data_IF_584039371945
#
_entry.id   IF_584039371945
#
_cell.length_a   1.000
_cell.length_b   1.000
_cell.length_c   1.000
_cell.angle_alpha   90.00
_cell.angle_beta   90.00
_cell.angle_gamma   90.00
#
_symmetry.space_group_name_H-M   'P 1'
#
loop_
_entity.id
_entity.type
_entity.pdbx_description
1 polymer ?
#
# COMPACT_ATOMS: atom_id res chain seq x y z
N UNK A 1 -7.86 -20.90 11.64
CA UNK A 1 -7.15 -20.70 13.17
C UNK A 1 -7.58 -19.66 13.46
N UNK A 2 -7.46 -18.41 12.31
CA UNK A 2 -7.82 -16.63 12.61
C UNK A 2 -9.16 -16.68 13.08
N UNK A 3 -10.53 -17.40 11.71
CA UNK A 3 -11.90 -17.69 12.49
C UNK A 3 -12.04 -18.37 13.79
N UNK A 4 -11.62 -19.64 13.55
CA UNK A 4 -11.92 -20.52 15.22
C UNK A 4 -11.23 -19.95 16.36
N UNK A 5 -10.21 -18.71 15.79
CA UNK A 5 -10.15 -17.94 17.36
C UNK A 5 -10.54 -16.94 17.60
N UNK A 6 -12.13 -16.61 16.87
CA UNK A 6 -12.73 -15.29 16.44
C UNK A 6 -12.05 -14.24 16.29
N UNK A 7 -11.01 -14.07 15.93
CA UNK A 7 -10.13 -13.05 15.13
C UNK A 7 -10.44 -12.77 13.68
N UNK A 8 -11.64 -13.21 13.35
CA UNK A 8 -11.75 -13.12 11.93
C UNK A 8 -13.09 -13.07 11.30
N UNK A 9 -13.60 -12.28 10.32
CA UNK A 9 -14.77 -12.24 10.10
C UNK A 9 -14.65 -11.88 8.27
N UNK A 10 -15.62 -12.91 7.51
CA UNK A 10 -15.98 -13.02 6.28
C UNK A 10 -17.36 -12.39 5.75
N UNK A 11 -17.10 -11.84 5.08
CA UNK A 11 -18.31 -10.99 4.58
C UNK A 11 -18.19 -11.57 2.56
N UNK A 12 -19.16 -11.92 2.11
CA UNK A 12 -19.72 -12.51 0.78
C UNK A 12 -20.34 -11.10 -0.09
N UNK A 13 -20.42 -11.21 -0.97
CA UNK A 13 -21.26 -10.44 -2.03
C UNK A 13 -21.95 -8.85 -1.79
N UNK A 14 -20.64 -8.43 -1.21
CA UNK A 14 -20.38 -7.16 -0.69
C UNK A 14 -19.55 -6.45 -1.89
N UNK A 15 -19.91 -5.12 -2.26
CA UNK A 15 -19.38 -4.44 -3.12
C UNK A 15 -20.08 -2.98 -3.19
N UNK A 16 -19.33 -2.09 -4.16
CA UNK A 16 -19.59 -0.62 -3.89
C UNK A 16 -21.26 -0.30 -5.17
N UNK A 17 -21.77 0.03 -4.52
CA UNK A 17 -22.83 0.62 -5.30
C UNK A 17 -23.58 2.31 -4.71
N UNK A 18 -23.67 2.92 -6.10
CA UNK A 18 -24.20 4.31 -5.86
C UNK A 18 -25.32 3.95 -5.13
N UNK A 19 -26.52 3.36 -4.91
CA UNK A 19 -27.61 3.34 -4.44
C UNK A 19 -28.40 1.56 -4.44
N UNK A 20 -29.45 1.26 -3.88
CA UNK A 20 -29.92 0.30 -3.74
C UNK A 20 -30.60 -0.10 -5.12
N UNK A 21 -30.09 -1.20 -6.02
CA UNK A 21 -30.59 -1.42 -7.13
C UNK A 21 -30.98 -2.74 -7.08
N UNK A 22 -31.55 -3.34 -8.69
CA UNK A 22 -32.36 -4.76 -8.86
C UNK A 22 -32.14 -5.27 -10.02
N UNK A 23 -31.81 -6.37 -10.22
CA UNK A 23 -31.44 -6.86 -11.76
C UNK A 23 -32.05 -6.89 -12.91
N UNK A 24 -33.33 -5.53 -13.03
CA UNK A 24 -33.44 -5.09 -14.07
C UNK A 24 -33.54 -3.75 -14.11
N UNK A 25 -33.28 -3.09 -13.23
CA UNK A 25 -33.04 -1.38 -13.19
C UNK A 25 -31.25 -0.83 -13.19
N UNK A 26 -30.21 -1.63 -12.79
CA UNK A 26 -29.37 -1.09 -12.45
C UNK A 26 -28.22 -0.74 -13.48
N UNK A 27 -28.43 -0.88 -14.15
CA UNK A 27 -28.16 -0.39 -15.73
C UNK A 27 -28.50 1.26 -16.08
N UNK A 28 -29.63 1.73 -15.74
CA UNK A 28 -30.00 3.19 -15.33
C UNK A 28 -29.95 3.88 -14.56
N UNK A 29 -30.01 3.20 -13.46
CA UNK A 29 -30.35 3.37 -11.98
C UNK A 29 -28.83 3.85 -11.29
N UNK A 30 -28.10 3.20 -11.96
CA UNK A 30 -26.29 3.01 -10.91
C UNK A 30 -25.60 4.21 -11.72
N UNK A 31 -24.59 4.72 -11.10
CA UNK A 31 -23.65 5.55 -11.40
C UNK A 31 -22.32 5.33 -11.65
N UNK A 32 -22.24 3.82 -10.66
CA UNK A 32 -21.45 3.14 -10.55
C UNK A 32 -21.12 1.87 -11.79
N UNK A 33 -20.24 2.07 -13.10
CA UNK A 33 -19.01 1.26 -14.01
C UNK A 33 -19.58 -0.02 -13.37
N UNK A 34 -20.01 -1.09 -13.31
CA UNK A 34 -20.62 -2.27 -12.67
C UNK A 34 -19.96 -3.47 -14.15
N UNK A 35 -19.32 -4.32 -13.69
CA UNK A 35 -18.51 -5.39 -14.14
C UNK A 35 -17.07 -4.73 -14.84
N UNK A 36 -16.73 -3.61 -15.06
CA UNK A 36 -15.72 -2.98 -15.10
C UNK A 36 -14.34 -2.64 -14.14
N UNK A 37 -13.26 -3.70 -14.30
CA UNK A 37 -12.32 -4.31 -13.18
C UNK A 37 -11.72 -2.94 -12.93
N UNK A 38 -11.09 -2.00 -13.63
CA UNK A 38 -10.57 -0.48 -13.52
C UNK A 38 -11.31 -0.25 -12.33
N UNK A 39 -12.82 0.13 -13.10
CA UNK A 39 -13.58 1.25 -12.10
C UNK A 39 -13.85 0.59 -10.99
N UNK A 40 -14.41 -0.57 -11.10
CA UNK A 40 -14.36 -1.21 -9.22
C UNK A 40 -13.75 -0.78 -8.72
N UNK A 41 -12.62 -1.38 -9.16
CA UNK A 41 -11.17 -1.35 -8.72
C UNK A 41 -11.06 0.22 -7.71
N UNK A 42 -10.84 0.97 -8.65
CA UNK A 42 -10.66 2.52 -8.39
C UNK A 42 -11.62 3.17 -7.30
N UNK A 43 -13.36 2.46 -7.36
CA UNK A 43 -14.14 3.18 -6.36
C UNK A 43 -14.08 2.28 -5.23
N UNK A 44 -13.92 0.64 -5.51
CA UNK A 44 -13.63 0.54 -3.64
C UNK A 44 -12.66 1.09 -3.20
N UNK A 45 -11.24 1.99 -3.29
CA UNK A 45 -10.35 2.46 -3.08
C UNK A 45 -10.60 3.95 -2.38
N UNK A 46 -11.74 4.49 -3.49
CA UNK A 46 -12.13 5.60 -2.91
C UNK A 46 -13.74 5.87 -1.95
N UNK A 47 -14.22 4.74 -1.82
CA UNK A 47 -15.77 4.98 -1.29
C UNK A 47 -16.19 5.97 -1.39
N UNK A 48 -16.42 6.83 -2.83
CA UNK A 48 -17.52 7.78 -2.87
C UNK A 48 -18.09 8.15 -4.32
N UNK A 49 -19.19 7.59 -4.33
CA UNK A 49 -19.82 7.17 -5.00
C UNK A 49 -20.23 8.45 -6.30
N UNK A 50 -20.13 9.60 -5.25
CA UNK A 50 -21.12 11.01 -5.74
C UNK A 50 -19.85 12.23 -5.63
N UNK A 51 -18.75 11.40 -5.69
CA UNK A 51 -17.42 12.23 -5.65
C UNK A 51 -17.38 13.14 -5.24
N UNK A 52 -17.84 13.84 -3.96
CA UNK A 52 -18.19 14.60 -3.19
C UNK A 52 -16.36 14.95 -2.42
N UNK A 53 -15.45 13.76 -3.04
CA UNK A 53 -14.28 14.16 -2.16
C UNK A 53 -12.83 13.58 -3.32
N UNK A 54 -13.75 14.04 -4.49
CA UNK A 54 -12.83 13.44 -5.78
C UNK A 54 -11.17 13.59 -5.50
N UNK A 55 -10.46 12.89 -6.15
CA UNK A 55 -9.37 12.55 -6.21
C UNK A 55 -9.17 12.17 -4.69
N UNK A 56 -9.10 11.50 -3.60
CA UNK A 56 -9.20 11.11 -2.26
C UNK A 56 -9.48 9.61 -2.49
N UNK A 57 -8.69 8.68 -1.64
CA UNK A 57 -9.22 7.38 -1.37
C UNK A 57 -9.44 7.38 0.64
N UNK A 58 -10.10 6.06 0.55
CA UNK A 58 -10.77 6.32 1.79
C UNK A 58 -10.11 6.18 3.11
N UNK A 59 -8.87 5.50 2.82
CA UNK A 59 -7.92 5.67 3.98
C UNK A 59 -6.94 7.16 3.92
N UNK A 60 -6.77 7.76 2.36
CA UNK A 60 -6.68 8.91 3.11
C UNK A 60 -7.60 10.20 3.76
N UNK A 61 -8.63 10.03 3.12
CA UNK A 61 -9.94 11.19 4.59
C UNK A 61 -9.55 10.37 5.63
N UNK A 62 -9.22 9.10 5.81
CA UNK A 62 -9.21 8.30 7.48
C UNK A 62 -7.80 9.41 8.07
N UNK A 63 -6.95 9.17 7.46
CA UNK A 63 -5.32 9.71 7.88
C UNK A 63 -5.54 11.67 8.25
N UNK A 64 -6.45 12.22 7.18
CA UNK A 64 -6.77 13.38 7.22
C UNK A 64 -7.78 14.14 8.78
N UNK A 65 -8.57 13.23 9.13
CA UNK A 65 -9.40 13.32 10.32
C UNK A 65 -8.02 13.50 11.20
N UNK A 66 -8.04 12.25 11.36
CA UNK A 66 -6.38 11.97 12.12
C UNK A 66 -5.48 13.44 12.47
N UNK A 67 -5.08 13.43 11.31
CA UNK A 67 -4.48 14.78 11.28
C UNK A 67 -4.96 16.18 11.83
N UNK A 68 -6.30 16.56 11.27
CA UNK A 68 -6.71 17.38 12.04
C UNK A 68 -6.85 16.97 13.73
N UNK A 69 -7.41 15.88 14.20
CA UNK A 69 -6.71 15.97 15.56
C UNK A 69 -5.32 15.87 16.21
N UNK A 70 -4.76 16.57 15.61
CA UNK A 70 -3.04 16.47 16.32
C UNK A 70 -2.66 15.30 15.92
N UNK A 71 -2.92 14.28 15.43
CA UNK A 71 -2.19 12.80 15.50
C UNK A 71 -1.11 12.88 14.03
N UNK A 72 0.19 12.22 14.35
CA UNK A 72 0.56 11.53 13.13
C UNK A 72 0.77 10.52 12.57
N UNK A 73 0.53 11.11 11.31
CA UNK A 73 0.47 10.25 10.05
C UNK A 73 0.44 9.90 9.73
N UNK A 74 0.62 8.27 8.93
CA UNK A 74 1.94 7.49 7.90
C UNK A 74 1.01 6.96 6.88
N UNK A 75 1.09 7.62 5.70
CA UNK A 75 0.04 6.53 4.55
C UNK A 75 1.41 5.66 4.16
N UNK A 76 1.07 4.36 3.99
CA UNK A 76 2.32 3.52 3.49
C UNK A 76 1.56 2.55 2.41
N UNK A 77 2.54 2.52 1.43
CA UNK A 77 1.67 1.45 0.00
C UNK A 77 2.72 0.33 -0.05
N UNK A 78 2.77 -0.52 -0.14
CA UNK A 78 3.67 -1.82 -0.12
C UNK A 78 3.91 -2.36 -2.11
N UNK A 79 4.71 -2.18 -2.36
CA UNK A 79 5.23 -1.96 -3.94
C UNK A 79 3.69 -1.61 -5.58
N UNK A 80 3.14 -1.11 -4.82
CA UNK A 80 2.01 -0.61 -5.54
C UNK A 80 1.85 0.96 -5.37
N UNK A 81 1.35 1.78 -6.45
CA UNK A 81 0.86 2.88 -6.29
C UNK A 81 -0.77 2.83 -6.25
N UNK A 82 -1.75 3.49 -4.78
CA UNK A 82 -2.68 3.54 -4.84
C UNK A 82 -3.63 4.80 -4.56
N UNK A 83 -4.67 5.08 -4.91
CA UNK A 83 -5.49 6.10 -4.41
C UNK A 83 -6.45 6.16 -2.91
N UNK A 84 -6.22 5.05 -2.59
CA UNK A 84 -6.89 4.66 -1.54
C UNK A 84 -5.98 5.52 -0.01
N UNK A 85 -4.86 5.85 -0.17
CA UNK A 85 -4.05 6.92 0.50
C UNK A 85 -3.99 8.02 0.16
N UNK A 86 -4.48 8.44 -0.62
CA UNK A 86 -4.29 10.08 -1.40
C UNK A 86 -5.74 10.58 -0.44
N UNK A 87 -4.83 11.52 0.22
CA UNK A 87 -5.70 12.06 1.07
C UNK A 87 -6.30 13.60 0.47
N UNK A 88 -6.65 14.48 1.05
CA UNK A 88 -6.79 15.82 0.78
C UNK A 88 -5.10 16.79 0.42
N UNK A 89 -5.59 17.46 -0.97
CA UNK A 89 -4.18 18.47 -1.13
C UNK A 89 -3.84 19.45 0.22
N UNK A 90 -4.81 20.03 0.63
CA UNK A 90 -4.47 20.55 1.89
C UNK A 90 -3.48 19.89 3.17
N UNK A 91 -3.98 19.04 2.88
CA UNK A 91 -2.98 17.88 4.11
C UNK A 91 -2.13 17.95 4.15
N UNK A 92 -0.95 18.14 2.77
CA UNK A 92 0.25 18.29 2.40
C UNK A 92 1.06 16.81 2.10
N UNK A 93 0.03 16.06 3.03
CA UNK A 93 0.78 14.23 2.89
C UNK A 93 1.15 13.58 1.73
N UNK A 94 2.13 12.89 1.32
CA UNK A 94 2.53 11.94 0.57
C UNK A 94 2.50 10.89 0.94
N UNK A 95 2.04 9.76 0.26
CA UNK A 95 1.82 8.34 0.19
C UNK A 95 3.88 7.67 0.01
N UNK A 96 4.16 7.17 1.06
CA UNK A 96 5.53 6.35 1.05
C UNK A 96 5.23 5.36 0.39
N UNK A 97 5.84 4.82 -1.19
CA UNK A 97 5.65 3.14 -1.44
C UNK A 97 7.18 2.50 -0.89
N UNK A 98 7.13 1.59 -0.40
CA UNK A 98 8.29 1.21 -0.04
C UNK A 98 7.98 -0.86 -1.12
N UNK A 99 9.25 -1.06 -1.09
CA UNK A 99 9.75 -2.08 -2.06
C UNK A 99 9.24 -3.41 -1.31
N UNK A 100 8.41 -4.61 -1.23
CA UNK A 100 8.25 -5.57 -0.91
C UNK A 100 9.46 -6.71 0.04
N UNK A 101 11.03 -6.24 -0.45
CA UNK A 101 12.11 -6.92 -0.40
C UNK A 101 12.53 -6.35 0.90
N UNK A 102 12.36 -5.01 1.21
CA UNK A 102 12.94 -4.48 1.85
C UNK A 102 13.47 -2.84 1.46
N UNK A 103 13.95 -1.82 2.03
CA UNK A 103 15.02 -0.81 1.56
C UNK A 103 15.88 -0.93 0.65
N UNK A 104 16.39 -0.88 0.00
CA UNK A 104 17.77 -0.72 -1.04
C UNK A 104 18.09 0.69 -1.10
N UNK A 105 19.35 0.99 0.01
CA UNK A 105 20.13 1.89 -0.76
C UNK A 105 20.39 2.14 -1.65
N UNK A 106 20.77 3.46 -2.50
CA UNK A 106 21.89 3.24 -3.70
C UNK A 106 23.07 3.05 -3.31
N UNK A 107 23.16 1.57 -3.67
CA UNK A 107 24.81 0.47 -3.22
C UNK A 107 24.91 0.75 -4.21
N UNK A 108 26.44 1.37 -4.79
CA UNK A 108 27.34 1.13 -5.52
C UNK A 108 28.43 0.41 -5.58
N UNK A 109 28.11 -0.95 -4.26
CA UNK A 109 29.03 -1.64 -4.54
C UNK A 109 29.29 -2.86 -5.32
N UNK A 110 29.64 -2.40 -6.37
CA UNK A 110 30.91 -2.79 -6.87
C UNK A 110 31.01 -4.46 -6.99
N UNK A 111 30.43 -4.43 -8.25
CA UNK A 111 30.32 -6.42 -8.69
C UNK A 111 31.63 -6.67 -9.19
N UNK A 112 33.04 -5.50 -9.13
CA UNK A 112 34.11 -5.89 -10.65
C UNK A 112 35.21 -5.19 -9.66
N UNK A 113 35.75 -4.68 -8.17
CA UNK A 113 36.31 -3.76 -7.95
C UNK A 113 36.93 -2.50 -8.30
N UNK A 114 36.23 -1.69 -9.21
CA UNK A 114 35.95 -0.44 -9.51
C UNK A 114 35.39 0.82 -8.26
N UNK A 115 35.67 1.43 -7.63
CA UNK A 115 34.94 2.17 -6.87
C UNK A 115 34.77 3.51 -6.93
N UNK A 116 33.41 3.50 -8.22
CA UNK A 116 32.55 4.78 -8.82
C UNK A 116 31.23 5.53 -7.83
N UNK A 117 31.30 4.70 -6.62
CA UNK A 117 30.41 4.99 -5.65
C UNK A 117 30.51 6.54 -5.23
N UNK A 118 31.31 6.94 -4.58
CA UNK A 118 31.55 8.33 -4.26
C UNK A 118 31.80 9.35 -5.70
N UNK A 119 31.95 9.53 -6.91
CA UNK A 119 32.08 10.16 -8.23
C UNK A 119 30.70 10.01 -8.34
N UNK A 120 30.16 9.13 -8.85
CA UNK A 120 28.51 9.05 -9.32
C UNK A 120 27.58 9.66 -8.11
N UNK A 121 27.61 9.38 -6.88
CA UNK A 121 26.78 9.74 -5.66
C UNK A 121 26.81 11.28 -5.72
N UNK A 122 28.72 11.79 -6.10
CA UNK A 122 28.63 13.13 -6.32
C UNK A 122 28.13 13.76 -7.37
N UNK A 123 27.86 13.41 -8.52
CA UNK A 123 27.38 13.25 -9.86
C UNK A 123 26.03 13.46 -9.75
N UNK A 124 25.16 12.58 -8.84
CA UNK A 124 23.81 12.21 -8.75
C UNK A 124 23.51 13.65 -7.74
N UNK A 125 23.91 13.82 -6.64
CA UNK A 125 23.79 15.07 -6.07
C UNK A 125 24.17 16.25 -6.79
N UNK A 126 24.95 16.01 -7.45
CA UNK A 126 25.15 17.50 -8.71
C UNK A 126 23.80 17.58 -9.46
N UNK A 127 23.80 16.73 -9.85
CA UNK A 127 22.55 16.75 -11.39
C UNK A 127 20.95 16.75 -10.70
N UNK A 128 21.19 16.53 -9.25
CA UNK A 128 19.52 16.61 -8.56
C UNK A 128 19.90 18.06 -7.43
N UNK A 129 21.14 18.64 -7.72
CA UNK A 129 21.14 19.79 -6.72
C UNK A 129 20.39 20.90 -6.68
N UNK A 130 20.25 21.59 -5.43
CA UNK A 130 19.81 22.96 -5.39
C UNK A 130 19.67 23.61 -6.71
N UNK A 131 18.52 24.20 -6.68
CA UNK A 131 17.94 24.66 -8.06
C UNK A 131 18.56 26.04 -8.85
N UNK A 132 18.54 26.66 -9.74
CA UNK A 132 19.53 27.78 -10.29
C UNK A 132 18.19 28.89 -10.27
N UNK A 133 18.31 30.37 -9.75
CA UNK A 133 17.23 31.22 -10.91
C UNK A 133 16.21 30.80 -12.02
N UNK A 134 17.30 30.58 -13.34
CA UNK A 134 16.52 29.98 -14.18
C UNK A 134 16.00 28.59 -14.42
N UNK A 135 16.10 27.82 -13.49
CA UNK A 135 15.46 26.25 -13.30
C UNK A 135 13.69 26.35 -13.26
N UNK A 136 13.23 25.27 -14.01
CA UNK A 136 12.10 25.39 -14.15
C UNK A 136 11.45 24.21 -12.70
N UNK A 137 9.46 25.09 -12.63
CA UNK A 137 9.40 24.97 -11.14
C UNK A 137 9.11 23.24 -10.90
N UNK A 138 9.34 22.86 -12.54
CA UNK A 138 9.24 21.08 -12.48
C UNK A 138 10.16 20.55 -11.75
N UNK A 139 11.52 21.09 -12.44
CA UNK A 139 13.01 20.97 -11.89
C UNK A 139 13.39 20.90 -10.90
N UNK A 140 12.79 21.98 -10.12
CA UNK A 140 13.16 22.29 -8.38
C UNK A 140 11.89 21.03 -7.86
N UNK A 141 10.65 20.58 -7.61
CA UNK A 141 10.04 20.00 -7.27
C UNK A 141 10.82 18.36 -7.64
N UNK A 142 10.86 18.44 -8.86
CA UNK A 142 12.00 16.63 -8.86
C UNK A 142 13.24 16.66 -7.78
N UNK A 143 14.05 17.83 -8.17
CA UNK A 143 15.44 17.79 -7.48
C UNK A 143 14.87 17.81 -5.62
N UNK A 144 14.28 18.70 -5.22
CA UNK A 144 13.76 18.20 -3.87
C UNK A 144 12.59 16.94 -3.36
N UNK A 145 11.88 16.63 -4.06
CA UNK A 145 11.34 15.58 -4.02
C UNK A 145 12.39 13.92 -3.90
N UNK A 146 13.70 14.39 -4.77
CA UNK A 146 14.41 12.84 -4.54
C UNK A 146 15.27 13.50 -3.63
N UNK A 147 15.49 14.16 -3.19
CA UNK A 147 16.54 14.57 -1.80
C UNK A 147 15.76 14.06 -0.91
N UNK A 148 14.38 14.47 -0.74
CA UNK A 148 13.70 14.59 0.40
C UNK A 148 13.25 12.43 0.51
N UNK A 149 12.88 12.16 -0.58
CA UNK A 149 13.12 10.57 -0.36
C UNK A 149 14.44 10.35 -0.03
N UNK A 150 15.74 9.84 -0.75
CA UNK A 150 16.80 9.57 -0.53
C UNK A 150 17.12 9.66 1.03
N UNK A 151 17.10 10.62 1.86
CA UNK A 151 16.90 11.19 3.14
C UNK A 151 15.65 9.99 4.10
N UNK A 152 15.02 10.09 3.36
CA UNK A 152 14.12 9.24 4.04
C UNK A 152 14.30 7.79 4.02
N UNK A 153 14.98 7.36 3.18
CA UNK A 153 15.13 6.16 2.79
C UNK A 153 16.56 5.81 3.66
N UNK A 154 17.19 6.37 3.31
CA UNK A 154 18.38 6.74 4.51
C UNK A 154 17.83 6.46 6.30
N UNK A 155 17.11 7.31 6.35
CA UNK A 155 16.48 7.58 7.94
C UNK A 155 15.72 5.62 8.34
N UNK A 156 15.59 4.90 7.19
CA UNK A 156 14.63 4.06 7.42
C UNK A 156 15.43 2.95 7.13
N UNK A 157 16.47 3.06 6.49
CA UNK A 157 17.40 1.70 6.12
C UNK A 157 17.09 0.76 6.79
N UNK A 158 17.73 0.70 8.27
CA UNK A 158 17.45 -0.07 9.49
C UNK A 158 16.76 -0.69 9.90
N UNK A 159 15.52 0.09 9.71
CA UNK A 159 13.53 -0.44 10.31
C UNK A 159 13.54 -1.15 9.25
N UNK A 160 13.91 -0.80 7.56
CA UNK A 160 13.18 -2.01 6.65
C UNK A 160 14.25 -3.13 6.38
N UNK A 161 15.76 -3.40 6.93
CA UNK A 161 16.52 -4.50 6.75
C UNK A 161 16.40 -5.30 8.46
N UNK A 162 15.51 -4.48 8.96
CA UNK A 162 15.37 -5.38 10.49
C UNK A 162 14.59 -6.56 10.16
N UNK A 163 15.00 -7.81 11.13
CA UNK A 163 14.59 -9.20 11.22
C UNK A 163 13.67 -9.12 11.20
N UNK A 164 12.41 -10.02 11.10
CA UNK A 164 11.18 -10.18 11.44
C UNK A 164 11.20 -11.95 11.94
N UNK A 165 11.54 -12.20 12.62
CA UNK A 165 11.34 -14.06 13.47
C UNK A 165 10.60 -14.68 12.56
N UNK A 166 8.78 -14.17 12.45
CA UNK A 166 8.23 -14.98 12.67
C UNK A 166 8.42 -15.44 10.87
N UNK A 167 8.02 -16.65 10.72
CA UNK A 167 7.57 -17.38 9.95
C UNK A 167 6.73 -16.95 8.76
N UNK A 168 6.71 -16.30 7.77
CA UNK A 168 5.90 -15.61 6.73
C UNK A 168 6.81 -15.68 5.47
N UNK A 169 5.98 -17.08 4.70
CA UNK A 169 6.87 -17.01 3.61
C UNK A 169 5.98 -16.87 2.33
N UNK A 170 6.45 -17.20 0.93
CA UNK A 170 5.73 -16.63 -0.19
C UNK A 170 5.96 -14.93 -0.80
N UNK A 171 5.59 -14.32 -2.02
CA UNK A 171 5.82 -13.49 -2.57
C UNK A 171 4.78 -12.54 -1.72
N UNK A 172 3.69 -12.43 -1.59
CA UNK A 172 3.07 -11.63 -0.36
C UNK A 172 3.37 -11.70 0.97
N UNK A 173 4.20 -12.91 0.99
CA UNK A 173 4.56 -12.86 2.54
C UNK A 173 6.01 -12.07 2.98
N UNK A 174 6.42 -11.06 1.75
CA UNK A 174 7.78 -10.60 2.28
C UNK A 174 6.60 -8.90 1.91
N UNK A 175 5.95 -8.52 1.36
CA UNK A 175 4.72 -7.60 1.86
C UNK A 175 4.57 -7.26 2.83
N UNK A 176 4.11 -8.04 4.10
CA UNK A 176 2.85 -7.97 5.16
C UNK A 176 4.67 -8.33 6.16
N UNK A 177 5.65 -8.82 5.11
CA UNK A 177 7.06 -8.48 6.28
C UNK A 177 7.68 -6.99 6.40
N UNK A 178 7.25 -6.26 5.52
CA UNK A 178 7.63 -4.87 5.35
C UNK A 178 6.39 -3.95 5.94
N UNK A 179 4.89 -4.39 5.92
CA UNK A 179 4.10 -3.73 7.03
C UNK A 179 4.62 -3.96 8.38
N UNK A 180 4.98 -5.25 8.85
CA UNK A 180 5.44 -5.56 10.41
C UNK A 180 6.87 -4.69 10.89
N UNK A 181 7.49 -4.65 9.85
CA UNK A 181 8.66 -3.49 9.70
C UNK A 181 8.83 -2.36 9.95
N UNK A 182 7.35 -1.67 9.92
CA UNK A 182 6.79 -0.30 9.81
C UNK A 182 6.18 -0.32 10.94
N UNK A 183 5.57 -0.80 11.12
CA UNK A 183 4.41 -1.58 12.67
C UNK A 183 5.65 -1.46 13.93
N UNK A 184 6.03 -2.31 13.79
CA UNK A 184 7.18 -2.63 14.76
C UNK A 184 8.05 -1.16 15.23
N UNK A 185 8.57 -0.41 14.57
CA UNK A 185 9.39 1.15 14.31
C UNK A 185 8.13 1.94 14.48
N UNK A 186 7.19 2.16 14.81
CA UNK A 186 6.23 3.29 14.89
C UNK A 186 6.73 4.28 15.89
N UNK A 187 7.46 3.48 16.81
CA UNK A 187 7.02 4.20 18.53
C UNK A 187 9.11 5.00 17.78
N UNK A 188 10.11 4.49 17.29
CA UNK A 188 11.33 4.92 17.00
C UNK A 188 11.10 6.15 15.73
N UNK A 189 9.94 6.02 14.92
CA UNK A 189 9.54 7.32 13.90
C UNK A 189 8.49 8.18 14.57
N UNK A 190 8.17 7.93 15.52
CA UNK A 190 7.21 8.94 16.58
C UNK A 190 5.75 9.39 15.45
N UNK A 191 5.54 8.35 15.32
CA UNK A 191 4.12 7.93 14.36
C UNK A 191 2.99 7.15 15.24
N UNK A 192 1.28 8.16 15.21
CA UNK A 192 0.32 7.84 16.22
C UNK A 192 -0.36 6.58 15.20
N UNK A 193 -0.67 6.63 13.97
CA UNK A 193 -1.76 6.28 13.12
C UNK A 193 -1.07 6.07 11.68
N UNK A 194 -1.10 4.93 11.06
CA UNK A 194 -0.90 4.16 10.09
C UNK A 194 -2.23 3.50 9.19
N UNK A 195 -1.95 3.87 7.71
CA UNK A 195 -2.52 3.09 6.45
C UNK A 195 -1.67 2.67 6.20
N UNK A 196 -1.84 0.95 6.08
CA UNK A 196 -0.97 0.60 4.91
C UNK A 196 -1.84 -0.26 3.66
N UNK A 197 -1.39 -0.21 2.46
CA UNK A 197 -1.85 -1.18 1.74
C UNK A 197 -1.03 -1.77 0.48
N UNK A 198 -1.20 -3.25 0.21
CA UNK A 198 -0.93 -4.02 0.23
C UNK A 198 -2.02 -4.49 -1.10
N UNK A 199 -1.15 -4.38 -2.48
CA UNK A 199 -1.86 -4.70 -3.61
C UNK A 199 -1.49 -6.55 -4.05
N UNK A 200 -2.23 -7.40 -4.55
CA UNK A 200 -2.39 -7.90 -5.10
C UNK A 200 -3.47 -8.86 -6.13
N UNK A 201 -2.69 -8.77 -7.42
CA UNK A 201 -3.66 -8.78 -8.72
C UNK A 201 -3.39 -10.77 -9.19
N UNK A 202 -3.76 -10.84 -9.82
CA UNK A 202 -3.74 -12.24 -11.00
C UNK A 202 -5.21 -13.07 -10.45
N UNK A 203 -6.22 -12.33 -10.10
CA UNK A 203 -7.78 -13.35 -9.66
C UNK A 203 -8.54 -13.42 -10.69
N UNK A 204 -8.09 -12.88 -11.82
CA UNK A 204 -9.30 -12.55 -13.08
C UNK A 204 -8.75 -13.75 -14.00
N UNK A 205 -8.44 -14.91 -13.54
CA UNK A 205 -8.66 -15.53 -14.24
C UNK A 205 -9.83 -15.64 -15.08
N UNK A 206 -9.93 -15.63 -16.73
CA UNK A 206 -10.75 -16.10 -17.77
C UNK A 206 -11.06 -17.20 -18.33
N UNK A 207 -10.26 -18.10 -18.02
CA UNK A 207 -10.19 -19.74 -18.05
C UNK A 207 -9.14 -20.40 -16.49
N UNK A 208 -9.36 -21.95 -16.59
CA UNK A 208 -8.73 -22.62 -15.63
C UNK A 208 -8.45 -21.57 -14.35
N UNK A 209 -9.85 -20.92 -13.74
CA UNK A 209 -10.19 -20.53 -12.81
C UNK A 209 -9.48 -21.29 -11.52
N UNK A 210 -10.17 -22.59 -11.41
CA UNK A 210 -9.22 -23.27 -10.14
C UNK A 210 -7.68 -23.78 -10.02
N UNK A 211 -7.41 -24.27 -11.45
CA UNK A 211 -5.84 -24.05 -11.28
C UNK A 211 -4.96 -22.95 -10.39
N UNK A 212 -5.84 -21.56 -11.33
CA UNK A 212 -5.58 -19.61 -10.64
C UNK A 212 -5.99 -19.75 -8.92
N UNK A 213 -6.71 -20.28 -8.75
CA UNK A 213 -6.89 -20.03 -7.13
C UNK A 213 -6.20 -21.29 -6.53
N UNK A 214 -6.13 -22.04 -6.81
CA UNK A 214 -4.98 -23.20 -6.23
C UNK A 214 -3.42 -22.41 -5.91
N UNK A 215 -3.07 -22.19 -7.14
CA UNK A 215 -1.63 -21.24 -6.66
C UNK A 215 -2.05 -19.94 -6.21
N UNK A 216 -2.80 -18.99 -6.26
CA UNK A 216 -2.78 -17.88 -5.76
C UNK A 216 -3.19 -17.57 -4.34
N UNK A 217 -4.26 -18.64 -3.69
CA UNK A 217 -4.94 -18.56 -2.37
C UNK A 217 -4.15 -19.05 -1.24
N UNK A 218 -3.18 -20.39 -1.59
CA UNK A 218 -2.31 -20.54 -0.90
C UNK A 218 -0.96 -19.55 -0.46
N UNK A 219 -0.85 -19.14 -1.01
CA UNK A 219 0.17 -17.15 -0.61
C UNK A 219 -0.19 -16.61 -0.10
N UNK A 220 -1.58 -16.35 -0.24
CA UNK A 220 -2.34 -15.14 0.68
C UNK A 220 -2.73 -15.79 1.91
N UNK A 221 -3.48 -16.92 2.02
CA UNK A 221 -3.66 -17.88 3.36
C UNK A 221 -2.27 -17.90 4.23
N UNK A 222 -0.86 -18.06 3.98
CA UNK A 222 0.50 -18.00 3.90
C UNK A 222 0.55 -16.30 4.53
N UNK A 223 0.80 -16.01 3.83
CA UNK A 223 1.11 -14.56 4.22
C UNK A 223 0.33 -13.72 5.23
N UNK A 224 -1.44 -13.54 5.49
CA UNK A 224 -2.31 -13.47 6.27
C UNK A 224 -2.05 -14.12 7.65
N UNK A 225 -1.93 -15.68 7.52
CA UNK A 225 -1.69 -16.66 8.62
C UNK A 225 -0.21 -16.16 9.24
N UNK A 226 0.67 -15.34 8.21
CA UNK A 226 2.11 -15.41 9.04
C UNK A 226 1.89 -13.83 9.87
N UNK A 227 1.35 -12.77 9.00
CA UNK A 227 0.94 -11.50 9.76
C UNK A 227 0.29 -11.50 10.80
N UNK A 228 -0.81 -12.01 10.60
CA UNK A 228 -1.79 -12.44 12.22
C UNK A 228 -0.27 -13.20 13.78
N UNK A 229 -0.05 -14.26 13.05
CA UNK A 229 1.47 -14.35 14.19
C UNK A 229 2.37 -13.51 14.57
N UNK A 230 2.61 -12.91 13.52
CA UNK A 230 4.12 -11.42 13.46
C UNK A 230 3.17 -10.22 14.18
N UNK A 231 2.01 -10.32 14.43
CA UNK A 231 1.52 -8.83 14.85
C UNK A 231 0.88 -9.91 16.33
N UNK A 232 0.98 -10.81 16.88
CA UNK A 232 0.73 -11.34 18.25
C UNK A 232 2.28 -11.39 18.45
N UNK A 233 3.26 -11.80 18.18
CA UNK A 233 4.97 -11.54 18.51
C UNK A 233 5.14 -10.51 18.84
N UNK A 234 4.93 -9.40 18.12
CA UNK A 234 4.74 -8.01 18.40
C UNK A 234 3.94 -7.16 19.79
N UNK A 235 3.09 -8.31 19.91
CA UNK A 235 2.34 -7.46 20.76
C UNK A 235 1.06 -6.19 20.28
N UNK A 236 0.78 -6.31 18.57
CA UNK A 236 0.11 -5.32 18.37
C UNK A 236 -0.82 -5.82 17.59
N UNK A 237 -1.52 -8.06 17.47
CA UNK A 237 -2.81 -7.98 17.50
C UNK A 237 -4.09 -7.03 17.66
N UNK A 238 -4.13 -6.22 18.81
CA UNK A 238 -5.14 -5.70 19.70
C UNK A 238 -5.18 -4.11 18.63
N UNK A 239 -3.77 -3.72 17.90
CA UNK A 239 -3.75 -2.57 17.36
C UNK A 239 -4.13 -2.16 16.24
N UNK A 240 -4.53 -2.89 15.43
CA UNK A 240 -3.80 -3.37 13.98
C UNK A 240 -5.66 -4.01 13.33
N UNK A 241 -6.24 -3.29 12.79
CA UNK A 241 -7.25 -3.77 11.94
C UNK A 241 -7.02 -4.37 10.66
N UNK A 242 -6.98 -5.23 9.73
CA UNK A 242 -6.63 -6.03 8.77
C UNK A 242 -7.51 -5.82 8.01
N UNK A 243 -7.58 -5.48 6.57
CA UNK A 243 -8.87 -5.43 6.12
C UNK A 243 -9.19 -6.27 4.62
N UNK A 244 -8.86 -7.22 4.04
CA UNK A 244 -8.98 -7.69 2.81
C UNK A 244 -10.06 -7.35 1.66
N UNK A 245 -9.79 -7.23 0.73
CA UNK A 245 -10.92 -6.58 -0.33
C UNK A 245 -10.64 -7.43 -1.14
N UNK A 246 -11.71 -7.30 -2.65
CA UNK A 246 -11.58 -7.90 -4.02
C UNK A 246 -12.73 -6.85 -4.40
N UNK A 247 -12.68 -6.55 -5.36
CA UNK A 247 -13.60 -5.40 -6.25
C UNK A 247 -14.82 -6.14 -6.68
N UNK A 248 -14.73 -7.61 -7.21
CA UNK A 248 -15.87 -8.18 -7.64
C UNK A 248 -15.57 -10.05 -7.85
N UNK A 249 -16.81 -10.91 -7.79
CA UNK A 249 -16.18 -11.91 -8.10
C UNK A 249 -16.47 -12.98 -9.70
N UNK A 250 -16.16 -13.23 -9.82
CA UNK A 250 -16.36 -14.29 -11.29
C UNK A 250 -17.48 -15.28 -10.69
N UNK A 251 -18.04 -14.97 -11.77
CA UNK A 251 -19.04 -16.94 -12.22
C UNK A 251 -18.44 -18.07 -12.13
N UNK A 252 -18.60 -18.76 -11.38
CA UNK A 252 -17.63 -19.95 -11.72
C UNK A 252 -17.83 -20.80 -13.23
N UNK A 253 -19.49 -20.54 -13.82
CA UNK A 253 -19.78 -20.90 -15.40
C UNK A 253 -19.27 -19.96 -16.24
N UNK A 254 -18.81 -20.17 -17.30
CA UNK A 254 -18.30 -19.29 -18.23
C UNK A 254 -19.40 -18.99 -19.07
#
# INVERSE_FOLDING_TARGET
KIYDAGHGIFLANFGHLSKAVTKYDWRLETKTDLFSHFKMNHEAQKVDAFQEQAGTGVLGRLLDVMQEENMTVGPISINTVTVMLDGKPESGRLVDILPSKGGKEFDFENKNGLNFADELVTAIEELNAGTKVNSGIFANHFSQSFIDTWNKTDDLKDVLRSNIDTAISGNRGNDFKQVLRMIKSASERGVNREAFVVGRGGFDAHAGVMANLDDNLPDVNNAVGGFYRGLKDINMLDNVTTIIISEFGRTISP
#
